data_IF_003478916044
#
_entry.id   IF_003478916044
#
_cell.length_a   1.000
_cell.length_b   1.000
_cell.length_c   1.000
_cell.angle_alpha   90.00
_cell.angle_beta   90.00
_cell.angle_gamma   90.00
#
_symmetry.space_group_name_H-M   'P 1'
#
loop_
_entity.id
_entity.type
_entity.pdbx_description
1 polymer ?
#
# COMPACT_ATOMS: atom_id res chain seq x y z
N UNK A 1 -75.96 -52.75 -45.97
CA UNK A 1 -74.20 -52.53 -45.98
C UNK A 1 -73.96 -51.46 -45.63
N UNK A 2 -73.08 -51.76 -44.65
CA UNK A 2 -72.56 -50.67 -43.97
C UNK A 2 -70.66 -50.62 -44.34
N UNK A 3 -70.55 -49.15 -44.63
CA UNK A 3 -69.11 -49.64 -45.04
C UNK A 3 -68.40 -48.76 -43.95
N UNK A 4 -67.52 -49.58 -43.69
CA UNK A 4 -66.72 -49.34 -43.22
C UNK A 4 -65.54 -48.34 -43.64
N UNK A 5 -65.05 -47.26 -42.89
CA UNK A 5 -63.96 -47.00 -43.42
C UNK A 5 -62.71 -46.82 -42.27
N UNK A 6 -61.50 -47.06 -42.63
CA UNK A 6 -60.37 -47.31 -42.01
C UNK A 6 -59.88 -45.54 -41.29
N UNK A 7 -59.26 -45.77 -39.87
CA UNK A 7 -58.73 -44.91 -39.36
C UNK A 7 -57.57 -44.92 -39.26
N UNK A 8 -56.84 -44.02 -40.04
CA UNK A 8 -55.28 -43.53 -40.06
C UNK A 8 -54.39 -43.07 -38.70
N UNK A 9 -54.27 -43.72 -38.43
CA UNK A 9 -53.64 -43.21 -36.84
C UNK A 9 -52.20 -42.17 -37.48
N UNK A 10 -51.48 -41.03 -36.88
CA UNK A 10 -50.98 -40.40 -37.50
C UNK A 10 -49.91 -40.40 -36.61
N UNK A 11 -48.77 -40.74 -36.29
CA UNK A 11 -47.70 -40.86 -35.21
C UNK A 11 -47.24 -39.64 -34.90
N UNK A 12 -47.43 -39.02 -34.19
CA UNK A 12 -46.90 -37.61 -34.14
C UNK A 12 -45.12 -38.26 -33.32
N UNK A 13 -44.25 -37.80 -34.13
CA UNK A 13 -42.68 -37.91 -33.44
C UNK A 13 -42.63 -36.67 -32.43
N UNK A 14 -42.34 -36.96 -31.12
CA UNK A 14 -42.24 -35.96 -30.42
C UNK A 14 -40.50 -35.84 -30.40
N UNK A 15 -39.98 -34.93 -30.86
CA UNK A 15 -38.34 -34.35 -31.11
C UNK A 15 -38.59 -33.49 -29.70
N UNK A 16 -37.65 -34.65 -28.65
CA UNK A 16 -37.07 -33.80 -27.72
C UNK A 16 -36.00 -33.09 -28.17
N UNK A 17 -36.26 -31.55 -28.20
CA UNK A 17 -34.54 -30.87 -28.11
C UNK A 17 -34.20 -30.53 -26.76
N UNK A 18 -33.09 -31.09 -26.40
CA UNK A 18 -32.86 -31.17 -25.03
C UNK A 18 -31.23 -29.84 -25.18
N UNK A 19 -32.16 -28.76 -24.64
CA UNK A 19 -31.57 -27.51 -24.58
C UNK A 19 -30.48 -27.74 -23.21
N UNK A 20 -29.77 -28.57 -23.55
CA UNK A 20 -28.43 -27.88 -22.21
C UNK A 20 -27.63 -26.31 -22.04
N UNK A 21 -28.51 -25.71 -20.94
CA UNK A 21 -28.08 -24.30 -20.32
C UNK A 21 -26.59 -24.58 -20.11
N UNK A 22 -25.72 -24.02 -20.52
CA UNK A 22 -24.12 -24.19 -20.48
C UNK A 22 -24.64 -23.16 -18.52
N UNK A 23 -24.07 -24.33 -17.65
CA UNK A 23 -23.73 -24.03 -16.09
C UNK A 23 -22.93 -23.31 -15.80
N UNK A 24 -23.40 -22.23 -15.39
CA UNK A 24 -22.52 -20.41 -15.02
C UNK A 24 -21.87 -21.21 -14.19
N UNK A 25 -20.40 -20.80 -14.63
CA UNK A 25 -18.91 -21.34 -13.93
C UNK A 25 -19.35 -20.26 -12.76
N UNK A 26 -19.34 -20.92 -11.41
CA UNK A 26 -19.25 -20.31 -9.77
C UNK A 26 -18.35 -19.62 -10.52
N UNK A 27 -18.31 -18.09 -9.86
CA UNK A 27 -17.32 -17.35 -9.10
C UNK A 27 -16.47 -18.29 -8.16
N UNK A 28 -14.99 -18.02 -9.13
CA UNK A 28 -13.48 -18.60 -8.11
C UNK A 28 -13.90 -17.60 -7.22
N UNK A 29 -13.52 -18.84 -6.04
CA UNK A 29 -13.54 -17.61 -4.88
C UNK A 29 -12.41 -16.95 -5.08
N UNK A 30 -12.05 -15.52 -4.65
CA UNK A 30 -10.63 -14.55 -5.04
C UNK A 30 -10.08 -15.26 -3.73
N UNK A 31 -8.86 -15.68 -4.08
CA UNK A 31 -7.54 -16.23 -3.12
C UNK A 31 -7.63 -15.37 -2.66
N UNK A 32 -7.88 -15.68 -0.48
CA UNK A 32 -7.21 -14.63 0.24
C UNK A 32 -5.87 -15.01 0.21
N UNK A 33 -4.74 -14.07 -0.09
CA UNK A 33 -3.40 -14.89 0.04
C UNK A 33 -3.60 -15.25 2.00
N UNK A 34 -2.98 -16.58 2.19
CA UNK A 34 -2.80 -16.94 3.53
C UNK A 34 -1.84 -16.31 4.31
N UNK A 35 -2.58 -15.30 5.01
CA UNK A 35 -1.41 -14.44 6.66
C UNK A 35 -0.44 -15.78 6.90
N UNK A 36 0.60 -15.43 7.31
CA UNK A 36 1.37 -16.18 8.05
C UNK A 36 1.77 -15.00 9.40
N UNK A 37 1.29 -16.08 10.70
CA UNK A 37 2.04 -15.14 12.03
C UNK A 37 3.67 -15.03 11.98
N UNK A 38 3.76 -13.30 11.95
CA UNK A 38 5.36 -13.23 12.72
C UNK A 38 6.05 -12.56 13.74
N UNK A 39 6.57 -13.06 13.81
CA UNK A 39 7.39 -12.45 15.10
C UNK A 39 8.50 -11.80 14.57
N UNK A 40 9.35 -10.48 14.74
CA UNK A 40 10.34 -10.00 14.33
C UNK A 40 10.69 -8.75 15.73
N UNK A 41 12.50 -9.20 15.81
CA UNK A 41 13.30 -8.45 16.39
C UNK A 41 13.04 -6.99 15.91
N UNK A 42 13.60 -5.76 16.32
CA UNK A 42 13.83 -4.57 16.33
C UNK A 42 14.36 -4.23 14.81
N UNK A 43 15.17 -4.77 14.54
CA UNK A 43 15.89 -4.23 13.51
C UNK A 43 15.39 -5.61 12.06
N UNK A 44 15.00 -6.51 12.47
CA UNK A 44 14.50 -7.67 11.81
C UNK A 44 13.15 -7.20 10.21
N UNK A 45 13.30 -7.59 9.22
CA UNK A 45 12.50 -7.21 8.08
C UNK A 45 12.89 -6.83 6.81
N UNK A 46 12.45 -5.50 6.19
CA UNK A 46 13.23 -5.70 5.07
C UNK A 46 13.95 -4.15 5.03
N UNK A 47 15.05 -4.11 4.84
CA UNK A 47 15.39 -2.66 5.47
C UNK A 47 15.85 -2.02 4.32
N UNK A 48 15.57 -0.75 4.54
CA UNK A 48 15.91 0.07 3.11
C UNK A 48 16.02 1.08 3.39
N UNK A 49 16.83 1.89 2.57
CA UNK A 49 17.27 3.48 2.23
C UNK A 49 16.44 4.38 1.14
N UNK A 50 16.09 5.07 1.43
CA UNK A 50 15.62 5.97 0.61
C UNK A 50 16.73 6.54 -0.80
N UNK A 51 16.26 6.45 -1.87
CA UNK A 51 16.92 6.89 -2.77
C UNK A 51 16.64 8.36 -3.18
N UNK A 52 17.57 9.78 -3.33
CA UNK A 52 17.86 10.99 -3.27
C UNK A 52 17.14 11.17 -4.75
N UNK A 53 16.46 12.26 -4.98
CA UNK A 53 15.95 13.40 -6.08
C UNK A 53 16.56 14.05 -6.60
N UNK A 54 16.12 15.15 -7.67
CA UNK A 54 17.26 16.42 -8.07
C UNK A 54 16.71 17.20 -6.80
N UNK A 55 17.26 18.07 -6.20
CA UNK A 55 17.00 19.02 -5.08
C UNK A 55 16.97 18.28 -3.60
N UNK A 56 16.88 16.81 -3.64
CA UNK A 56 17.04 15.72 -2.02
C UNK A 56 18.31 14.94 -2.58
N UNK A 57 19.32 15.17 -3.22
CA UNK A 57 20.47 14.19 -3.32
C UNK A 57 20.17 12.56 -2.27
N UNK A 58 20.54 13.64 -1.21
CA UNK A 58 20.22 12.63 0.05
C UNK A 58 19.34 13.22 1.26
N UNK A 59 18.47 12.76 1.05
CA UNK A 59 16.77 12.45 2.01
C UNK A 59 17.29 11.76 3.27
N UNK A 60 18.89 11.41 3.70
CA UNK A 60 18.81 10.37 5.33
C UNK A 60 18.18 9.74 5.81
N UNK A 61 17.04 8.98 5.29
CA UNK A 61 15.74 8.48 5.44
C UNK A 61 15.96 6.94 5.65
N UNK A 62 16.28 6.15 6.07
CA UNK A 62 16.13 4.50 6.49
C UNK A 62 14.77 3.67 6.95
N UNK A 63 14.12 2.91 6.67
CA UNK A 63 13.17 2.59 7.01
C UNK A 63 13.13 0.79 7.21
N UNK A 64 12.35 -0.01 8.04
CA UNK A 64 11.99 -1.40 7.64
C UNK A 64 10.68 -1.64 7.52
N UNK A 65 10.78 -2.31 6.47
CA UNK A 65 9.27 -3.04 6.25
C UNK A 65 9.17 -4.35 7.03
N UNK A 66 7.88 -4.30 8.15
CA UNK A 66 8.16 -4.95 8.91
C UNK A 66 6.86 -5.73 8.70
N UNK A 67 5.20 -5.49 8.58
CA UNK A 67 4.58 -6.58 7.73
C UNK A 67 3.93 -5.68 6.81
N UNK A 68 3.63 -6.42 5.24
CA UNK A 68 2.86 -6.30 4.10
C UNK A 68 2.66 -7.27 3.58
N UNK A 69 1.62 -7.17 2.51
CA UNK A 69 1.20 -8.12 1.80
C UNK A 69 2.97 -9.31 1.43
N UNK A 70 3.80 -8.78 1.14
CA UNK A 70 5.08 -9.10 0.69
C UNK A 70 5.43 -10.23 1.13
N UNK A 71 5.68 -9.87 2.51
CA UNK A 71 6.27 -10.29 3.74
C UNK A 71 5.58 -11.16 4.64
N UNK A 72 4.09 -10.83 5.25
CA UNK A 72 3.76 -11.17 6.00
C UNK A 72 2.47 -11.37 5.49
N UNK A 73 1.58 -11.36 4.44
CA UNK A 73 0.62 -11.60 3.71
C UNK A 73 -0.69 -10.78 3.94
N UNK A 74 -0.38 -9.86 5.10
CA UNK A 74 -1.53 -8.58 5.53
C UNK A 74 -2.13 -8.35 4.35
N UNK A 75 -3.13 -7.87 3.66
CA UNK A 75 -3.87 -7.53 2.73
C UNK A 75 -5.05 -6.51 3.56
N UNK A 76 -4.48 -5.37 4.59
CA UNK A 76 -5.51 -5.08 5.41
C UNK A 76 -4.71 -4.15 6.19
N UNK A 77 -3.19 -3.93 6.52
CA UNK A 77 -2.37 -3.13 7.00
C UNK A 77 -0.96 -3.15 6.71
N UNK A 78 -0.39 -1.95 6.60
CA UNK A 78 0.97 -2.05 6.86
C UNK A 78 1.75 -1.59 7.79
N UNK A 79 2.75 -2.40 8.28
CA UNK A 79 3.30 -1.74 9.40
C UNK A 79 5.13 -1.52 8.66
N UNK A 80 5.67 -0.37 9.49
CA UNK A 80 6.87 -0.48 9.17
C UNK A 80 7.68 0.41 10.52
N UNK A 81 8.76 0.97 10.30
CA UNK A 81 9.61 2.07 11.57
C UNK A 81 10.62 2.67 9.89
N UNK A 82 10.74 4.37 10.66
CA UNK A 82 11.60 4.62 10.00
C UNK A 82 12.50 5.39 10.96
N UNK A 83 13.53 5.88 10.34
CA UNK A 83 14.79 6.70 11.09
C UNK A 83 14.87 7.86 10.08
N UNK A 84 14.92 8.90 11.02
CA UNK A 84 15.04 10.65 9.98
C UNK A 84 16.04 10.82 10.62
N UNK A 85 17.18 11.08 9.48
CA UNK A 85 18.31 11.62 10.53
C UNK A 85 18.36 13.31 10.96
N UNK A 86 19.12 13.81 11.85
CA UNK A 86 19.20 15.33 12.53
C UNK A 86 19.30 16.01 10.90
N UNK A 87 18.24 17.06 11.10
CA UNK A 87 17.74 18.02 10.22
C UNK A 87 17.28 17.35 8.67
N UNK A 88 17.17 16.14 8.67
CA UNK A 88 15.91 15.03 7.76
C UNK A 88 14.71 15.81 8.16
N UNK A 89 14.14 15.28 6.78
CA UNK A 89 12.23 15.51 6.75
C UNK A 89 11.74 14.91 6.10
N UNK A 90 10.63 14.84 6.57
CA UNK A 90 9.41 14.22 5.08
C UNK A 90 8.47 14.91 4.69
N UNK A 91 9.13 15.22 3.16
CA UNK A 91 8.18 16.24 2.77
C UNK A 91 7.03 16.15 2.56
N UNK A 92 6.02 17.45 2.51
CA UNK A 92 4.49 17.27 2.35
C UNK A 92 3.96 16.26 1.40
N UNK A 93 3.05 15.47 1.64
CA UNK A 93 2.45 14.03 1.27
C UNK A 93 1.12 13.75 1.93
N UNK A 94 0.29 13.22 1.19
CA UNK A 94 -0.93 12.56 1.68
C UNK A 94 -0.66 11.17 1.28
N UNK A 95 -1.81 10.45 1.52
CA UNK A 95 -2.30 9.19 1.62
C UNK A 95 -3.36 8.68 0.99
N UNK A 96 -4.27 9.11 0.04
CA UNK A 96 -5.48 9.14 -0.73
C UNK A 96 -6.15 7.88 -0.27
N UNK A 97 -5.59 6.46 -0.43
CA UNK A 97 -6.48 5.06 0.47
C UNK A 97 -5.86 4.34 1.68
N UNK A 98 -5.33 5.68 2.94
CA UNK A 98 -5.16 4.45 3.86
C UNK A 98 -5.14 6.15 4.89
N UNK A 99 -5.88 5.78 5.76
CA UNK A 99 -5.46 6.43 7.55
C UNK A 99 -3.87 5.82 7.95
N UNK A 100 -3.00 6.55 8.19
CA UNK A 100 -1.92 6.53 9.33
C UNK A 100 -2.06 6.71 10.59
N UNK A 101 -1.66 6.12 11.13
CA UNK A 101 -0.63 6.03 12.35
C UNK A 101 0.74 6.75 12.83
N UNK A 102 1.37 7.72 12.48
CA UNK A 102 2.72 8.11 13.29
C UNK A 102 2.92 8.03 14.67
N UNK A 103 3.71 6.77 15.36
CA UNK A 103 4.22 7.07 16.37
C UNK A 103 5.42 7.32 16.85
N UNK A 104 6.06 8.43 17.63
CA UNK A 104 7.41 8.79 17.53
C UNK A 104 7.91 7.85 18.77
N UNK A 105 8.60 6.80 18.69
CA UNK A 105 9.19 6.35 19.75
C UNK A 105 10.44 7.28 20.29
N UNK A 106 11.28 7.93 19.44
CA UNK A 106 12.37 9.21 20.13
C UNK A 106 12.46 10.01 19.38
N UNK A 107 13.14 11.17 19.66
CA UNK A 107 13.61 12.46 18.90
C UNK A 107 12.50 13.17 18.85
N UNK A 108 12.79 14.61 18.49
CA UNK A 108 11.86 15.54 18.32
C UNK A 108 11.08 16.25 17.34
N UNK A 109 10.17 15.99 16.92
CA UNK A 109 9.81 17.23 15.41
C UNK A 109 8.71 17.90 15.49
N UNK A 110 8.87 18.50 14.20
CA UNK A 110 8.04 19.78 14.00
C UNK A 110 6.81 18.64 12.93
N UNK A 111 5.56 18.42 13.26
CA UNK A 111 4.80 17.89 12.69
C UNK A 111 3.56 18.70 11.89
N UNK A 112 3.30 19.13 10.39
CA UNK A 112 2.38 19.80 9.81
C UNK A 112 1.47 18.83 9.67
N UNK A 113 0.01 18.96 10.05
CA UNK A 113 -0.68 17.70 9.56
C UNK A 113 -1.97 19.33 9.60
N UNK A 114 -2.50 18.96 7.95
CA UNK A 114 -3.86 20.00 7.49
C UNK A 114 -3.07 21.23 7.85
N UNK A 115 -3.82 22.05 8.53
CA UNK A 115 -3.21 23.70 8.66
C UNK A 115 -3.10 24.00 10.42
N UNK A 116 -2.41 22.63 10.77
CA UNK A 116 -1.98 23.06 11.76
C UNK A 116 -0.40 22.24 11.89
N UNK A 117 0.52 22.84 12.74
CA UNK A 117 1.71 22.21 13.09
C UNK A 117 1.81 22.66 15.00
N UNK A 118 2.44 21.33 15.13
CA UNK A 118 3.02 21.23 16.48
C UNK A 118 4.40 20.69 16.62
N UNK A 119 4.97 21.04 17.47
CA UNK A 119 6.47 20.12 18.01
C UNK A 119 6.14 19.19 18.67
N UNK A 120 5.78 17.96 18.15
CA UNK A 120 5.79 16.54 19.51
C UNK A 120 7.65 15.98 19.57
N UNK A 121 7.51 15.14 20.60
CA UNK A 121 8.37 14.65 21.25
C UNK A 121 8.52 12.66 21.11
N UNK A 122 9.33 12.07 21.39
CA UNK A 122 9.31 10.67 21.66
C UNK A 122 8.11 9.83 22.51
N UNK A 123 7.38 9.48 22.32
CA UNK A 123 5.84 8.85 23.09
C UNK A 123 4.79 9.33 22.17
N UNK A 124 4.59 10.28 21.26
CA UNK A 124 3.52 11.10 20.71
C UNK A 124 3.06 10.18 19.92
N UNK A 125 1.60 10.22 19.54
CA UNK A 125 1.25 9.96 18.57
C UNK A 125 0.15 11.06 17.79
N UNK A 126 0.50 10.59 15.86
CA UNK A 126 -0.36 11.52 15.26
C UNK A 126 -1.27 10.61 14.43
N UNK A 127 -2.17 10.86 14.90
CA UNK A 127 -3.30 9.95 13.73
C UNK A 127 -3.51 11.13 12.52
N UNK A 128 -3.16 10.36 11.16
CA UNK A 128 -3.66 11.35 9.72
C UNK A 128 -4.93 10.82 9.10
N UNK A 129 -6.04 10.98 9.18
CA UNK A 129 -6.98 10.83 8.16
C UNK A 129 -6.46 10.04 6.75
N UNK A 130 -7.38 9.63 6.31
CA UNK A 130 -6.72 9.64 4.50
C UNK A 130 -6.93 10.49 3.71
N UNK A 131 -6.11 11.10 2.67
CA UNK A 131 -5.85 12.30 2.36
C UNK A 131 -5.85 13.35 2.99
N UNK A 132 -5.27 13.38 4.13
CA UNK A 132 -4.54 14.74 4.87
C UNK A 132 -3.44 15.09 4.49
N UNK A 133 -3.14 16.33 4.54
CA UNK A 133 -1.25 16.61 4.17
C UNK A 133 -0.53 16.51 5.64
N UNK A 134 0.49 15.77 5.63
CA UNK A 134 1.08 15.78 6.45
C UNK A 134 2.89 15.79 5.59
N UNK A 135 3.28 16.37 6.67
CA UNK A 135 4.82 16.68 6.70
C UNK A 135 5.36 16.60 8.17
N UNK A 136 7.02 16.02 8.14
CA UNK A 136 7.87 16.02 9.42
C UNK A 136 9.12 16.61 9.42
N UNK A 137 9.71 17.61 9.84
CA UNK A 137 10.64 18.00 9.73
C UNK A 137 11.42 17.47 11.56
N UNK A 138 12.76 16.84 11.07
CA UNK A 138 13.51 16.16 12.68
C UNK A 138 13.96 17.96 12.93
N UNK A 139 13.66 18.67 13.62
CA UNK A 139 14.62 19.70 15.17
C UNK A 139 15.09 19.33 15.67
N UNK A 140 15.42 17.85 15.92
CA UNK A 140 16.41 17.83 17.21
C UNK A 140 17.57 17.46 17.08
N UNK A 141 17.99 17.51 17.88
CA UNK A 141 19.74 16.77 18.00
C UNK A 141 20.02 15.28 17.47
N UNK A 142 18.99 14.99 17.52
CA UNK A 142 19.29 12.93 17.22
C UNK A 142 18.64 12.56 15.80
N UNK A 143 18.48 11.44 15.87
CA UNK A 143 17.54 11.22 14.61
C UNK A 143 16.23 10.69 15.51
N UNK A 144 15.37 10.91 14.38
CA UNK A 144 13.94 10.25 15.10
C UNK A 144 13.75 8.94 14.82
N UNK A 145 13.31 8.56 15.36
CA UNK A 145 12.61 6.77 15.23
C UNK A 145 11.01 7.05 15.32
N UNK A 146 10.27 6.29 14.22
CA UNK A 146 9.04 6.44 14.37
C UNK A 146 8.52 5.24 13.99
N UNK A 147 7.15 4.23 14.46
CA UNK A 147 6.52 3.69 13.56
C UNK A 147 5.84 4.64 12.71
N UNK A 148 5.78 3.96 11.57
CA UNK A 148 4.16 4.20 10.95
C UNK A 148 3.19 2.79 10.56
N UNK A 149 1.58 3.09 10.50
CA UNK A 149 1.01 1.85 10.58
C UNK A 149 -0.14 2.62 9.81
N UNK A 150 -0.62 1.92 8.40
CA UNK A 150 -0.99 2.55 7.49
C UNK A 150 -2.47 1.17 7.28
N UNK A 151 -3.54 1.94 7.24
CA UNK A 151 -5.11 0.90 7.37
C UNK A 151 -4.96 0.14 5.66
N UNK A 152 -4.18 0.32 5.07
CA UNK A 152 -3.98 -0.36 3.53
C UNK A 152 -3.04 0.03 3.37
N UNK A 153 -2.58 -1.30 2.78
CA UNK A 153 -1.34 -1.80 1.62
C UNK A 153 -1.42 -0.76 -0.01
N UNK A 154 -0.10 -0.06 -0.49
CA UNK A 154 0.01 0.55 -1.26
C UNK A 154 1.03 1.96 -1.59
N UNK A 155 1.43 1.96 -0.33
CA UNK A 155 2.50 2.83 -0.02
C UNK A 155 3.79 2.29 0.33
N UNK A 156 3.51 1.04 0.86
CA UNK A 156 5.53 0.05 0.74
C UNK A 156 5.09 -0.04 -0.57
N UNK A 157 4.95 -0.33 -1.87
CA UNK A 157 5.44 -0.22 -3.19
C UNK A 157 5.94 0.90 -4.04
N UNK A 158 5.29 1.88 -3.20
CA UNK A 158 6.10 3.21 -4.02
C UNK A 158 7.34 3.02 -2.91
N UNK A 159 7.45 2.80 -1.72
CA UNK A 159 8.24 3.22 -0.81
C UNK A 159 9.47 1.73 -1.78
N UNK A 160 9.31 0.60 -2.11
CA UNK A 160 10.22 -0.21 -2.42
C UNK A 160 10.75 0.51 -3.71
N UNK A 161 10.48 1.10 -4.89
CA UNK A 161 10.13 1.31 -5.62
C UNK A 161 11.44 2.48 -6.01
N UNK A 162 11.12 3.53 -4.66
CA UNK A 162 12.18 5.08 -4.54
C UNK A 162 13.10 4.34 -3.69
N UNK A 163 13.28 3.23 -3.16
CA UNK A 163 14.65 3.61 -2.46
C UNK A 163 15.05 1.88 -2.60
N UNK A 164 16.58 1.54 -1.91
CA UNK A 164 17.52 0.43 -2.39
C UNK A 164 17.73 -0.27 -0.63
N UNK A 165 17.90 -1.68 -1.04
CA UNK A 165 18.25 -2.75 -0.17
C UNK A 165 19.16 -2.00 0.46
N UNK A 166 19.42 -2.29 2.09
CA UNK A 166 20.32 -1.90 3.05
C UNK A 166 21.57 -3.06 2.35
N UNK A 167 22.63 -1.72 1.93
CA UNK A 167 24.16 -2.50 1.88
C UNK A 167 24.16 -2.62 -0.08
N UNK A 168 23.32 -1.87 -0.81
CA UNK A 168 23.00 -1.91 -2.23
C UNK A 168 23.76 -0.61 -2.84
N UNK A 169 24.10 -0.22 -3.54
CA UNK A 169 24.73 1.02 -4.47
C UNK A 169 23.01 2.04 -4.35
N UNK A 170 23.30 3.11 -3.64
CA UNK A 170 22.22 3.89 -3.49
C UNK A 170 22.55 4.88 -4.63
N UNK A 171 21.70 5.02 -5.53
CA UNK A 171 21.87 5.95 -6.69
C UNK A 171 20.88 7.18 -6.45
N UNK A 172 20.74 7.85 -6.83
CA UNK A 172 19.74 9.06 -7.18
C UNK A 172 18.88 8.63 -7.74
N UNK A 173 17.42 9.04 -7.83
CA UNK A 173 16.56 8.70 -8.88
C UNK A 173 16.53 10.26 -9.98
N UNK A 174 16.53 10.12 -11.04
CA UNK A 174 16.04 11.22 -12.15
C UNK A 174 14.84 11.86 -11.37
N UNK A 175 14.47 12.68 -12.02
CA UNK A 175 12.97 13.63 -12.57
C UNK A 175 12.63 12.78 -12.68
N UNK A 176 12.85 11.88 -13.93
CA UNK A 176 11.36 10.96 -14.67
C UNK A 176 11.32 9.84 -14.05
N UNK A 177 12.03 9.38 -13.21
CA UNK A 177 12.24 7.94 -12.52
C UNK A 177 10.90 8.79 -11.20
N UNK A 178 11.67 9.84 -10.60
CA UNK A 178 10.72 10.23 -9.52
C UNK A 178 9.33 10.07 -9.63
N UNK A 179 8.94 11.46 -10.92
CA UNK A 179 7.76 11.36 -11.42
C UNK A 179 6.69 10.72 -11.94
N UNK A 180 8.01 9.40 -12.74
CA UNK A 180 6.70 8.13 -13.12
C UNK A 180 6.78 7.31 -11.61
N UNK A 181 7.29 7.40 -10.88
CA UNK A 181 7.09 6.43 -9.46
C UNK A 181 5.88 7.16 -8.84
N UNK A 182 5.52 7.99 -8.88
CA UNK A 182 4.57 9.01 -8.08
C UNK A 182 3.24 8.61 -8.61
N UNK A 183 3.30 9.09 -10.21
CA UNK A 183 2.44 8.85 -11.09
C UNK A 183 1.75 7.05 -10.80
N UNK A 184 2.57 6.40 -11.04
CA UNK A 184 1.93 5.02 -10.53
C UNK A 184 1.76 4.67 -9.48
N UNK A 185 1.56 5.41 -8.26
CA UNK A 185 1.72 5.25 -7.26
C UNK A 185 1.06 6.42 -6.39
N UNK A 186 0.23 6.93 -7.41
CA UNK A 186 -0.78 8.27 -7.02
C UNK A 186 -2.22 7.86 -6.27
N UNK A 187 -2.47 6.58 -5.69
CA UNK A 187 -3.26 6.02 -5.37
C UNK A 187 -3.07 5.70 -3.94
N UNK A 188 -1.90 5.61 -3.52
CA UNK A 188 -1.03 5.39 -2.26
C UNK A 188 -0.66 6.45 -1.60
N UNK A 189 -0.05 7.51 -2.41
CA UNK A 189 0.70 8.73 -1.89
C UNK A 189 0.71 9.59 -3.39
N UNK A 190 0.21 11.33 -2.64
CA UNK A 190 0.54 12.06 -3.27
C UNK A 190 1.43 13.12 -2.59
N UNK A 191 2.50 13.59 -3.32
CA UNK A 191 3.63 14.92 -2.98
C UNK A 191 2.77 15.98 -3.08
N UNK A 192 3.25 16.88 -2.33
CA UNK A 192 3.00 18.60 -2.78
C UNK A 192 4.16 18.99 -3.70
N UNK A 193 3.82 19.44 -4.78
CA UNK A 193 4.38 20.06 -5.44
C UNK A 193 4.54 21.46 -4.52
N UNK A 194 6.18 22.18 -4.96
CA UNK A 194 7.15 22.80 -4.61
C UNK A 194 6.33 24.21 -5.03
#
# INVERSE_FOLDING_TARGET
MRIVRPSIAVCAILVCVNTSAPLASSPQAAHVPQTTPLILEKDEGERRIVRGWPGHPDPGETFILKVDPKNGGSSHLVFMTADIRRGGAIDPHRHPGADEILFLESGTARVHLGDTARVVHGGSTVFIPANTWISVDNIGNEAIRAVAVFSAPGFEQFMRETSVLEGEKNVPLTKAENDAAEKRHSHAVIYKEP
#
